data_IF_766996108685
#
_entry.id   IF_766996108685
#
_cell.length_a   1.000
_cell.length_b   1.000
_cell.length_c   1.000
_cell.angle_alpha   90.00
_cell.angle_beta   90.00
_cell.angle_gamma   90.00
#
_symmetry.space_group_name_H-M   'P 1'
#
loop_
_entity.id
_entity.type
_entity.pdbx_description
1 polymer ?
#
# COMPACT_ATOMS: atom_id res chain seq x y z
N UNK A 1 3.85 18.16 -8.94
CA UNK A 1 3.40 17.39 -10.19
C UNK A 1 2.97 15.95 -10.47
N UNK A 2 2.24 15.35 -11.08
CA UNK A 2 1.89 14.16 -11.09
C UNK A 2 3.26 12.88 -11.42
N UNK A 3 2.87 11.61 -10.53
CA UNK A 3 3.47 10.49 -10.72
C UNK A 3 3.31 9.68 -11.91
N UNK A 4 3.86 10.26 -12.96
CA UNK A 4 3.99 9.57 -14.37
C UNK A 4 4.79 7.84 -14.48
N UNK A 5 3.76 7.29 -14.88
CA UNK A 5 4.21 5.72 -14.54
C UNK A 5 4.31 5.79 -16.37
N UNK A 6 5.64 5.63 -16.96
CA UNK A 6 5.74 5.60 -18.41
C UNK A 6 6.72 4.27 -19.33
N UNK A 7 6.99 4.20 -20.27
CA UNK A 7 8.11 3.44 -21.00
C UNK A 7 8.74 3.78 -21.70
N UNK A 8 9.81 3.33 -22.09
CA UNK A 8 10.58 3.86 -22.70
C UNK A 8 10.93 4.83 -24.24
N UNK A 9 9.48 4.01 -24.64
CA UNK A 9 9.28 4.44 -25.86
C UNK A 9 8.39 5.61 -25.75
N UNK A 10 8.03 6.11 -24.81
CA UNK A 10 6.97 7.56 -24.23
C UNK A 10 8.21 8.71 -24.38
N UNK A 11 9.69 8.52 -24.23
CA UNK A 11 10.37 9.15 -23.43
C UNK A 11 10.15 10.87 -24.26
N UNK A 12 10.17 10.75 -25.56
CA UNK A 12 10.03 11.88 -26.67
C UNK A 12 8.88 12.80 -26.03
N UNK A 13 7.91 12.67 -25.31
CA UNK A 13 6.35 13.35 -25.12
C UNK A 13 6.68 13.35 -23.62
N UNK A 14 7.81 13.23 -22.46
CA UNK A 14 7.74 13.57 -20.99
C UNK A 14 8.01 14.82 -20.93
N UNK A 15 8.73 16.09 -21.43
CA UNK A 15 8.51 17.37 -21.15
C UNK A 15 7.18 17.94 -22.01
N UNK A 16 6.31 17.31 -22.86
CA UNK A 16 5.39 17.87 -23.08
C UNK A 16 4.12 17.89 -22.36
N UNK A 17 4.10 16.94 -21.83
CA UNK A 17 2.95 16.28 -20.89
C UNK A 17 3.51 16.23 -19.33
N UNK A 18 4.22 17.47 -19.14
CA UNK A 18 4.92 17.48 -17.45
C UNK A 18 3.69 18.92 -17.24
N UNK A 19 3.01 18.74 -16.34
CA UNK A 19 1.85 20.01 -15.64
C UNK A 19 2.59 20.02 -14.06
N UNK A 20 2.73 21.24 -13.38
CA UNK A 20 2.96 21.67 -12.33
C UNK A 20 2.05 22.42 -11.67
N UNK A 21 1.62 22.21 -10.23
CA UNK A 21 0.24 22.39 -9.52
C UNK A 21 1.15 22.94 -8.18
N UNK A 22 1.04 24.49 -7.79
CA UNK A 22 1.30 24.80 -6.68
C UNK A 22 0.76 24.13 -5.18
N UNK A 23 1.85 24.02 -4.41
CA UNK A 23 1.24 23.07 -3.53
C UNK A 23 2.02 23.45 -2.04
N UNK A 24 2.90 24.53 -1.85
CA UNK A 24 3.63 24.87 -0.91
C UNK A 24 3.00 24.17 0.48
N UNK A 25 1.53 24.58 0.85
CA UNK A 25 1.14 24.35 1.75
C UNK A 25 0.50 22.93 2.16
N UNK A 26 1.33 22.00 1.08
CA UNK A 26 1.18 20.53 1.66
C UNK A 26 2.17 19.86 2.10
N UNK A 27 3.32 20.23 2.38
CA UNK A 27 4.81 19.72 2.78
C UNK A 27 3.92 19.19 4.47
N UNK A 28 4.41 17.61 4.25
CA UNK A 28 4.01 16.89 5.41
C UNK A 28 5.91 16.28 6.17
N UNK A 29 5.90 17.32 7.07
CA UNK A 29 7.57 16.23 7.77
C UNK A 29 8.66 16.50 6.58
N UNK A 30 8.58 17.76 5.64
CA UNK A 30 9.30 17.88 5.02
C UNK A 30 9.97 17.37 3.88
N UNK A 31 8.78 16.60 3.75
CA UNK A 31 7.95 15.76 2.42
C UNK A 31 7.38 17.30 1.22
N UNK A 32 7.95 17.17 -0.25
CA UNK A 32 6.79 17.89 -0.88
C UNK A 32 6.27 16.42 -1.68
N UNK A 33 4.74 16.53 -1.67
CA UNK A 33 3.82 15.30 -1.71
C UNK A 33 3.96 15.40 -3.18
N UNK A 34 3.73 14.44 -4.26
CA UNK A 34 3.44 14.53 -5.58
C UNK A 34 2.43 15.09 -6.39
N UNK A 35 1.65 15.96 -5.93
CA UNK A 35 0.58 16.43 -6.11
C UNK A 35 0.45 17.11 -7.32
N UNK A 36 -0.62 17.31 -7.95
CA UNK A 36 -0.92 17.34 -9.66
C UNK A 36 -2.29 18.26 -9.75
N UNK A 37 -3.50 18.19 -8.56
CA UNK A 37 -4.28 18.67 -8.74
C UNK A 37 -5.25 19.42 -7.67
N UNK A 38 -5.53 19.88 -7.88
CA UNK A 38 -6.78 20.92 -6.63
C UNK A 38 -7.52 19.55 -5.78
N UNK A 39 -7.80 18.29 -6.72
CA UNK A 39 -8.61 17.55 -5.54
C UNK A 39 -7.66 16.73 -4.81
N UNK A 40 -6.22 16.54 -5.29
CA UNK A 40 -5.23 16.09 -4.25
C UNK A 40 -5.08 17.01 -2.89
N UNK A 41 -4.74 18.46 -3.35
CA UNK A 41 -4.85 19.29 -2.46
C UNK A 41 -5.90 19.39 -1.03
N UNK A 42 -7.41 19.04 -1.33
CA UNK A 42 -7.68 19.71 -0.55
C UNK A 42 -8.27 18.16 0.51
N UNK A 43 -7.96 16.73 0.06
CA UNK A 43 -7.98 15.37 0.29
C UNK A 43 -6.61 15.62 1.14
N UNK A 44 -5.68 16.02 0.45
CA UNK A 44 -3.95 16.12 1.76
C UNK A 44 -4.08 16.98 2.66
N UNK A 45 -5.60 18.14 2.37
CA UNK A 45 -5.32 19.01 3.78
C UNK A 45 -6.16 18.49 4.27
N UNK A 46 -7.15 17.94 4.93
CA UNK A 46 -7.75 16.91 5.29
C UNK A 46 -7.16 16.25 6.07
N UNK A 47 -6.32 15.41 5.58
CA UNK A 47 -5.58 14.18 6.37
C UNK A 47 -4.54 15.01 7.30
N UNK A 48 -3.74 16.45 6.96
CA UNK A 48 -3.15 16.84 7.76
C UNK A 48 -3.66 17.16 9.00
N UNK A 49 -4.95 17.84 9.34
CA UNK A 49 -5.54 18.27 10.15
C UNK A 49 -5.72 16.83 11.35
N UNK A 50 -5.50 15.71 10.79
CA UNK A 50 -5.29 14.47 12.10
C UNK A 50 -4.41 14.67 12.81
N UNK A 51 -4.04 14.55 13.64
CA UNK A 51 -2.86 14.85 14.95
C UNK A 51 -2.28 13.41 14.92
N UNK A 52 -2.60 12.19 15.13
CA UNK A 52 -2.07 11.40 15.42
C UNK A 52 -2.00 10.18 14.30
N UNK A 53 -0.95 9.41 14.01
CA UNK A 53 -0.11 8.52 12.71
C UNK A 53 -0.45 7.13 13.90
N UNK A 54 -0.47 6.26 12.83
CA UNK A 54 -0.47 4.79 12.97
C UNK A 54 0.89 4.47 13.64
N UNK A 55 2.16 5.35 13.79
CA UNK A 55 3.39 5.32 14.22
C UNK A 55 3.22 5.41 15.51
N UNK A 56 1.98 6.07 16.06
CA UNK A 56 1.94 6.52 17.41
C UNK A 56 0.75 5.29 18.04
N UNK A 57 0.14 4.38 17.26
CA UNK A 57 -0.34 3.28 17.83
C UNK A 57 0.57 1.85 17.84
N UNK A 58 1.77 1.86 16.99
CA UNK A 58 2.48 1.30 16.76
C UNK A 58 3.67 0.95 18.09
N UNK A 59 3.28 -0.68 18.66
CA UNK A 59 4.38 -0.57 19.86
C UNK A 59 5.59 -1.31 19.38
N UNK A 60 6.83 -1.12 20.17
CA UNK A 60 7.74 -1.51 19.84
C UNK A 60 8.22 -3.59 20.27
N UNK A 61 7.31 -3.66 21.58
CA UNK A 61 7.09 -4.77 22.20
C UNK A 61 6.66 -5.80 21.18
N UNK A 62 7.20 -7.23 20.92
CA UNK A 62 6.88 -7.98 20.61
C UNK A 62 5.39 -8.54 20.99
N UNK A 63 4.22 -9.04 20.37
CA UNK A 63 2.96 -9.82 20.93
C UNK A 63 2.53 -10.28 19.70
N UNK A 64 1.21 -11.30 20.00
CA UNK A 64 0.46 -11.82 19.23
C UNK A 64 -0.46 -10.79 18.38
N UNK A 65 -0.38 -9.45 18.17
CA UNK A 65 -1.71 -8.35 17.82
C UNK A 65 -0.25 -7.81 16.57
N UNK A 66 -0.31 -8.60 15.60
CA UNK A 66 0.79 -8.40 14.52
C UNK A 66 0.02 -8.26 13.07
N UNK A 67 0.69 -7.45 12.37
CA UNK A 67 -0.17 -6.84 11.14
C UNK A 67 1.54 -7.50 10.19
N UNK A 68 1.33 -7.94 8.91
CA UNK A 68 2.27 -8.55 8.02
C UNK A 68 1.71 -7.39 7.01
N UNK A 69 3.27 -7.08 6.31
CA UNK A 69 3.28 -6.97 4.41
C UNK A 69 4.49 -6.62 4.37
N UNK A 70 4.83 -6.99 3.14
CA UNK A 70 5.99 -6.77 2.19
C UNK A 70 6.98 -5.64 1.73
N UNK A 71 7.81 -5.38 2.34
CA UNK A 71 8.56 -3.97 1.88
C UNK A 71 8.74 -3.86 0.68
N UNK A 72 8.66 -5.16 -0.64
CA UNK A 72 9.17 -4.85 -1.63
C UNK A 72 7.96 -5.66 -2.60
N UNK A 73 7.25 -5.55 -4.14
CA UNK A 73 6.90 -6.48 -4.64
C UNK A 73 5.28 -5.42 -4.38
N UNK A 74 3.89 -5.69 -5.13
CA UNK A 74 3.13 -5.13 -5.20
C UNK A 74 2.84 -3.83 -5.52
N UNK A 75 3.52 -3.83 -6.80
CA UNK A 75 3.58 -2.09 -7.71
C UNK A 75 2.90 -1.05 -7.25
N UNK A 76 1.18 -1.98 -7.69
CA UNK A 76 0.05 -1.29 -7.49
C UNK A 76 -1.17 -1.34 -6.58
N UNK A 77 -0.67 -2.34 -5.68
CA UNK A 77 -1.38 -2.58 -4.42
C UNK A 77 -0.59 -2.78 -3.36
N UNK A 78 -0.78 -2.24 -1.99
CA UNK A 78 -0.29 -2.66 -0.83
C UNK A 78 -0.78 -2.96 0.61
N UNK A 79 -0.45 -4.67 0.05
CA UNK A 79 -0.74 -5.83 0.78
C UNK A 79 -0.61 -5.88 1.99
N UNK A 80 -1.91 -5.78 3.19
CA UNK A 80 -1.46 -5.90 4.47
C UNK A 80 -2.62 -7.15 5.15
N UNK A 81 -2.00 -7.63 5.86
CA UNK A 81 -2.88 -9.01 6.47
C UNK A 81 -2.71 -9.08 8.27
N UNK A 82 -3.54 -9.74 8.39
CA UNK A 82 -3.64 -10.17 9.74
C UNK A 82 -2.67 -11.68 10.05
N UNK A 83 -2.59 -12.30 8.90
CA UNK A 83 -1.95 -13.59 8.77
C UNK A 83 -0.72 -13.34 8.46
N UNK A 84 0.51 -14.06 8.61
CA UNK A 84 1.36 -14.29 7.80
C UNK A 84 1.29 -14.80 6.51
N UNK A 85 1.90 -14.60 5.13
CA UNK A 85 1.55 -15.26 3.83
C UNK A 85 2.32 -16.40 3.57
N UNK A 86 2.03 -17.38 3.27
CA UNK A 86 2.93 -18.64 2.83
C UNK A 86 4.43 -18.22 2.51
N UNK A 87 5.32 -18.95 2.64
CA UNK A 87 6.47 -18.79 2.13
C UNK A 87 7.63 -20.28 2.15
N UNK A 88 8.08 -20.48 1.07
CA UNK A 88 9.02 -21.63 0.84
C UNK A 88 10.36 -21.36 0.22
N UNK A 89 11.52 -21.73 0.70
CA UNK A 89 12.90 -21.62 0.46
C UNK A 89 13.36 -22.87 -0.17
N UNK A 90 13.57 -23.82 -1.10
CA UNK A 90 13.65 -25.10 -1.55
C UNK A 90 12.96 -26.21 -1.08
N UNK A 91 11.66 -26.19 -1.02
CA UNK A 91 10.66 -26.97 -0.51
C UNK A 91 10.42 -26.72 1.16
N UNK A 92 11.20 -26.08 1.68
CA UNK A 92 11.24 -26.12 3.29
C UNK A 92 10.65 -24.37 3.39
N UNK A 93 9.33 -24.97 4.41
CA UNK A 93 8.34 -23.53 4.87
C UNK A 93 9.53 -22.73 5.88
N UNK A 94 9.38 -21.35 5.40
CA UNK A 94 10.38 -20.10 5.69
C UNK A 94 8.98 -18.73 5.74
N UNK A 95 10.63 -17.83 6.23
CA UNK A 95 9.82 -16.58 5.98
C UNK A 95 10.76 -15.46 5.15
N UNK A 96 10.19 -15.00 4.17
CA UNK A 96 10.19 -13.76 3.28
C UNK A 96 11.32 -13.08 3.77
N UNK A 97 12.17 -12.58 3.13
CA UNK A 97 13.25 -11.61 3.77
C UNK A 97 13.07 -10.37 2.85
N UNK A 98 11.67 -10.33 2.74
CA UNK A 98 11.09 -9.10 2.21
C UNK A 98 9.61 -8.38 3.20
N UNK A 99 9.63 -9.73 3.92
CA UNK A 99 8.42 -9.72 4.96
C UNK A 99 8.99 -8.75 6.38
N UNK A 100 7.69 -7.89 6.80
CA UNK A 100 7.92 -7.32 7.73
C UNK A 100 6.28 -7.13 8.43
N UNK A 101 6.54 -6.13 9.90
CA UNK A 101 5.70 -6.33 10.32
C UNK A 101 5.28 -5.02 11.47
N UNK A 102 4.49 -4.42 11.94
CA UNK A 102 3.91 -3.93 12.97
C UNK A 102 3.20 -4.74 14.16
N UNK A 103 3.38 -4.10 15.39
CA UNK A 103 2.52 -4.88 16.38
C UNK A 103 1.74 -3.59 17.35
N UNK A 104 0.62 -4.08 18.15
CA UNK A 104 -0.24 -2.72 18.49
C UNK A 104 -0.95 -3.93 19.60
N UNK A 105 -1.39 -2.88 20.50
CA UNK A 105 -1.90 -3.13 21.85
C UNK A 105 -3.34 -4.76 21.68
N UNK A 106 -3.81 -4.52 20.65
CA UNK A 106 -4.87 -5.30 20.57
C UNK A 106 -5.49 -5.92 18.92
N UNK A 107 -6.10 -6.65 19.12
CA UNK A 107 -6.61 -7.00 17.59
C UNK A 107 -8.04 -6.13 17.02
N UNK A 108 -8.97 -5.59 17.69
CA UNK A 108 -9.25 -5.06 17.25
C UNK A 108 -8.56 -2.92 16.92
N UNK A 109 -7.63 -2.58 17.54
CA UNK A 109 -6.61 -1.73 16.47
C UNK A 109 -5.83 -2.44 15.61
N UNK A 110 -5.25 -3.12 15.62
CA UNK A 110 -4.81 -4.09 14.16
C UNK A 110 -5.53 -3.98 13.68
N UNK A 111 -6.84 -4.49 13.46
CA UNK A 111 -8.05 -4.83 12.50
C UNK A 111 -8.18 -3.70 11.17
N UNK A 112 -8.50 -2.33 12.43
CA UNK A 112 -9.17 -1.39 11.82
C UNK A 112 -7.79 -0.73 11.31
N UNK A 113 -6.31 -0.78 12.00
CA UNK A 113 -5.24 -0.29 10.82
C UNK A 113 -4.80 -0.93 9.51
N UNK A 114 -5.02 -2.35 9.67
CA UNK A 114 -5.22 -3.16 8.32
C UNK A 114 -5.96 -2.80 7.10
N UNK A 115 -7.09 -2.16 7.91
CA UNK A 115 -8.58 -2.00 7.05
C UNK A 115 -8.20 -0.56 6.12
N UNK A 116 -7.40 0.14 7.05
CA UNK A 116 -7.20 1.16 6.72
C UNK A 116 -5.81 1.54 5.58
N UNK A 117 -4.64 0.65 6.40
CA UNK A 117 -3.53 0.63 5.41
C UNK A 117 -3.85 -0.66 3.61
N UNK A 118 -5.09 -1.20 3.65
CA UNK A 118 -5.17 -1.76 2.77
C UNK A 118 -6.15 -0.84 1.57
N UNK A 119 -6.80 0.25 1.98
CA UNK A 119 -7.91 0.66 1.09
C UNK A 119 -7.13 1.97 0.27
N UNK A 120 -7.69 2.47 -0.99
CA UNK A 120 -7.50 3.33 -1.67
C UNK A 120 -6.52 4.35 -1.67
N UNK A 121 -7.14 5.27 -0.23
CA UNK A 121 -6.53 5.99 -0.25
C UNK A 121 -5.20 5.69 0.51
N UNK A 122 -5.17 4.78 1.53
CA UNK A 122 -3.78 4.70 1.57
C UNK A 122 -2.81 4.29 0.57
N UNK A 123 -2.70 3.79 -0.67
CA UNK A 123 -2.25 3.83 -2.06
C UNK A 123 -1.79 5.06 -2.76
N UNK A 124 -2.92 5.55 -2.81
CA UNK A 124 -2.67 7.02 -3.49
C UNK A 124 -1.37 7.77 -2.46
N UNK A 125 -1.67 7.56 -1.20
CA UNK A 125 -0.90 9.01 0.23
C UNK A 125 0.36 7.92 0.13
N UNK A 126 0.44 6.91 -0.09
CA UNK A 126 1.80 5.98 -0.19
C UNK A 126 2.72 6.45 -1.85
N UNK A 127 1.45 6.49 -3.02
CA UNK A 127 2.69 7.16 -3.98
C UNK A 127 2.95 8.47 -3.78
N UNK A 128 2.25 9.76 -3.21
CA UNK A 128 2.60 11.34 -2.73
C UNK A 128 3.43 10.84 -2.03
N UNK A 129 3.95 10.19 -1.07
CA UNK A 129 4.95 10.53 -0.04
C UNK A 129 6.13 9.68 0.03
N UNK A 130 5.94 8.60 -0.58
CA UNK A 130 7.25 7.66 -0.58
C UNK A 130 8.00 7.97 -2.17
N UNK A 131 9.39 6.57 -2.39
CA UNK A 131 9.81 6.59 -3.41
C UNK A 131 9.30 5.95 -4.44
N UNK A 132 7.88 5.33 -4.00
CA UNK A 132 6.79 4.84 -4.48
C UNK A 132 7.09 2.90 -5.14
N UNK A 133 8.16 2.70 -4.61
CA UNK A 133 9.00 1.49 -5.02
C UNK A 133 9.12 0.57 -3.63
N UNK A 134 9.24 1.00 -2.46
CA UNK A 134 9.72 0.48 -1.15
C UNK A 134 8.41 0.73 -0.59
N UNK A 135 8.02 0.29 0.43
CA UNK A 135 6.99 0.20 1.68
C UNK A 135 7.76 0.69 3.08
N UNK A 136 8.28 1.11 3.12
CA UNK A 136 8.93 0.98 3.94
C UNK A 136 8.27 1.43 5.30
N UNK A 137 8.24 0.88 6.97
CA UNK A 137 7.78 0.80 8.08
C UNK A 137 7.27 2.43 8.18
N UNK A 138 8.10 3.17 7.92
CA UNK A 138 8.41 4.76 8.04
C UNK A 138 6.81 5.52 6.99
N UNK A 139 6.53 4.43 5.88
CA UNK A 139 5.44 4.80 5.12
C UNK A 139 4.61 4.41 5.32
N UNK A 140 4.11 3.33 6.35
CA UNK A 140 3.05 2.96 6.87
C UNK A 140 3.03 3.85 8.47
N UNK A 141 4.11 4.02 9.08
CA UNK A 141 3.85 4.94 10.41
C UNK A 141 3.41 6.19 10.34
N UNK A 142 3.60 7.08 8.92
CA UNK A 142 3.63 8.45 8.88
C UNK A 142 2.17 8.54 8.58
N UNK A 143 1.09 7.42 8.07
CA UNK A 143 -0.10 7.72 7.80
C UNK A 143 -0.47 8.06 8.33
N UNK A 144 -1.43 9.29 8.38
CA UNK A 144 -2.57 10.40 9.46
C UNK A 144 -3.74 9.39 9.80
N UNK A 145 -3.53 8.93 10.81
CA UNK A 145 -4.91 7.95 11.36
C UNK A 145 -5.30 8.85 13.12
N UNK A 146 -5.94 8.91 12.91
CA UNK A 146 -6.41 8.78 14.98
C UNK A 146 -8.13 8.23 14.95
N UNK A 147 -7.39 6.77 15.44
CA UNK A 147 -8.59 6.24 15.70
C UNK A 147 -9.29 6.38 17.05
N UNK A 148 -8.88 7.14 18.08
CA UNK A 148 -9.62 7.61 18.91
C UNK A 148 -10.53 8.10 18.83
N UNK A 149 -11.19 9.04 17.53
CA UNK A 149 -11.84 10.35 17.37
C UNK A 149 -13.13 9.05 16.58
N UNK A 150 -12.73 7.71 16.27
CA UNK A 150 -13.69 6.99 15.21
C UNK A 150 -15.06 6.44 16.31
N UNK A 151 -16.23 6.61 15.57
CA UNK A 151 -17.44 6.63 16.33
C UNK A 151 -17.10 4.79 16.40
N UNK A 152 -18.37 4.27 17.35
CA UNK A 152 -18.41 3.08 16.99
C UNK A 152 -18.56 2.39 16.28
N UNK A 153 -19.45 2.66 15.85
CA UNK A 153 -19.89 2.09 14.27
C UNK A 153 -19.28 1.87 13.04
N UNK A 154 -18.30 3.63 12.53
CA UNK A 154 -17.26 3.31 11.99
C UNK A 154 -16.29 2.37 12.16
N UNK A 155 -15.34 2.14 13.91
CA UNK A 155 -14.84 0.61 14.23
C UNK A 155 -15.41 -0.78 13.64
N UNK A 156 -16.65 -0.53 14.16
CA UNK A 156 -17.38 -2.02 14.14
C UNK A 156 -17.32 -2.43 12.25
N UNK A 157 -17.45 -1.60 11.75
CA UNK A 157 -17.23 -1.19 10.05
C UNK A 157 -16.23 -2.08 9.44
N UNK A 158 -14.89 -1.20 10.35
CA UNK A 158 -13.82 -1.64 9.37
C UNK A 158 -13.25 -2.87 10.16
N UNK A 159 -13.71 -3.42 11.18
CA UNK A 159 -13.42 -4.27 11.87
C UNK A 159 -13.82 -5.93 10.72
N UNK A 160 -14.93 -5.66 10.36
CA UNK A 160 -16.07 -6.42 9.76
C UNK A 160 -15.64 -6.03 7.99
N UNK A 161 -15.07 -5.39 7.93
CA UNK A 161 -14.35 -5.24 6.32
C UNK A 161 -13.26 -6.13 6.59
N UNK A 162 -12.80 -5.42 7.61
CA UNK A 162 -11.13 -6.24 7.19
C UNK A 162 -11.16 -7.97 7.75
N UNK A 163 -12.01 -8.41 8.39
CA UNK A 163 -12.27 -9.76 8.16
C UNK A 163 -12.81 -10.29 7.01
N UNK A 164 -13.75 -9.45 6.10
CA UNK A 164 -14.60 -9.54 4.78
C UNK A 164 -13.09 -10.20 4.12
N UNK A 165 -12.08 -8.97 4.10
CA UNK A 165 -10.99 -8.73 2.85
C UNK A 165 -10.03 -9.42 3.38
N UNK A 166 -9.20 -10.17 4.70
CA UNK A 166 -8.74 -10.93 4.71
C UNK A 166 -9.11 -12.41 3.80
N UNK A 167 -10.19 -12.86 4.52
CA UNK A 167 -10.56 -13.95 3.98
C UNK A 167 -11.38 -13.92 2.58
N UNK A 168 -11.17 -13.09 1.95
CA UNK A 168 -11.12 -13.22 0.21
C UNK A 168 -9.94 -12.75 -0.60
N UNK A 169 -9.22 -11.82 0.40
CA UNK A 169 -7.07 -12.02 -0.14
C UNK A 169 -7.03 -13.78 -0.32
N UNK A 170 -7.61 -14.46 0.93
CA UNK A 170 -6.32 -15.75 0.89
C UNK A 170 -7.43 -16.45 0.07
N UNK A 171 -8.54 -16.61 -0.58
CA UNK A 171 -9.39 -16.87 -1.58
C UNK A 171 -9.14 -16.69 -2.96
N UNK A 172 -8.54 -15.46 -3.19
CA UNK A 172 -7.79 -14.51 -3.93
C UNK A 172 -6.34 -14.58 -3.89
N UNK A 173 -5.68 -16.12 -3.57
CA UNK A 173 -4.36 -15.86 -3.56
C UNK A 173 -4.26 -17.02 -4.71
N UNK A 174 -2.68 -16.97 -5.38
CA UNK A 174 -1.86 -18.34 -6.11
C UNK A 174 -0.79 -18.62 -4.94
N UNK A 175 0.02 -19.34 -5.60
CA UNK A 175 1.20 -20.28 -5.19
C UNK A 175 2.12 -19.71 -6.30
N UNK A 176 2.86 -18.88 -6.24
CA UNK A 176 3.65 -18.24 -7.41
C UNK A 176 4.95 -19.28 -6.82
N UNK A 177 5.78 -19.80 -8.20
CA UNK A 177 7.38 -20.02 -8.00
C UNK A 177 7.88 -19.65 -8.73
N UNK A 178 8.98 -18.95 -8.44
CA UNK A 178 10.53 -18.83 -9.04
C UNK A 178 11.78 -19.34 -8.76
N UNK A 179 12.97 -18.98 -9.69
CA UNK A 179 13.98 -19.84 -9.89
C UNK A 179 15.45 -18.48 -9.43
N UNK A 180 15.99 -18.96 -8.04
CA UNK A 180 16.97 -17.66 -8.09
C UNK A 180 18.10 -18.58 -7.67
N UNK A 181 19.29 -17.94 -8.09
CA UNK A 181 20.47 -18.33 -8.01
C UNK A 181 21.00 -18.73 -6.38
N UNK A 182 20.23 -17.80 -5.36
CA UNK A 182 20.13 -18.19 -3.59
C UNK A 182 19.17 -20.15 -3.66
N UNK A 183 17.79 -20.09 -5.02
CA UNK A 183 17.45 -21.38 -4.35
C UNK A 183 15.85 -20.85 -5.15
N UNK A 184 15.29 -22.03 -5.13
CA UNK A 184 13.72 -22.12 -5.50
C UNK A 184 12.86 -21.38 -4.54
N UNK A 185 12.57 -20.74 -5.12
CA UNK A 185 11.33 -19.95 -3.89
C UNK A 185 9.43 -20.30 -4.44
N UNK A 186 8.75 -20.67 -3.43
CA UNK A 186 7.40 -20.47 -3.85
C UNK A 186 6.68 -19.39 -2.42
N UNK A 187 5.88 -18.42 -3.18
CA UNK A 187 5.28 -17.77 -2.25
C UNK A 187 4.05 -17.37 -2.75
N UNK A 188 3.45 -17.14 -1.49
CA UNK A 188 1.90 -16.75 -1.69
C UNK A 188 1.64 -15.31 -2.41
N UNK A 189 0.91 -15.46 -3.65
CA UNK A 189 0.67 -14.21 -4.31
C UNK A 189 -0.81 -13.76 -4.54
N UNK A 190 -0.97 -12.62 -3.68
CA UNK A 190 -2.55 -12.42 -3.56
C UNK A 190 -2.76 -11.10 -4.87
N UNK A 191 -4.07 -11.39 -5.33
CA UNK A 191 -5.00 -10.77 -6.72
C UNK A 191 -5.56 -9.97 -5.86
N UNK A 192 -5.38 -8.70 -5.64
CA UNK A 192 -6.00 -7.89 -4.77
C UNK A 192 -7.43 -6.97 -5.51
N UNK A 193 -6.94 -6.95 -6.70
CA UNK A 193 -8.00 -6.59 -7.89
C UNK A 193 -9.57 -7.06 -7.62
N UNK A 194 -9.65 -8.57 -7.34
CA UNK A 194 -10.09 -9.69 -7.44
C UNK A 194 -11.33 -8.94 -5.95
N UNK A 195 -10.25 -8.30 -4.75
CA UNK A 195 -10.88 -8.16 -3.47
C UNK A 195 -11.63 -6.49 -3.58
N UNK A 196 -11.41 -5.72 -4.99
CA UNK A 196 -11.21 -4.42 -4.91
C UNK A 196 -12.86 -3.99 -4.37
N UNK A 197 -14.05 -4.76 -4.84
CA UNK A 197 -15.20 -4.04 -4.17
C UNK A 197 -15.35 -4.09 -2.82
N UNK A 198 -14.74 -4.74 -1.77
CA UNK A 198 -14.55 -4.48 -0.28
C UNK A 198 -13.58 -3.65 -0.22
N UNK A 199 -11.89 -3.19 -0.44
CA UNK A 199 -11.84 -2.21 -0.61
C UNK A 199 -12.07 -0.89 -0.91
N UNK A 200 -13.09 -0.74 -1.64
CA UNK A 200 -13.97 0.05 -2.28
C UNK A 200 -14.97 0.59 -1.02
N UNK A 201 -15.41 0.00 -0.56
CA UNK A 201 -16.45 -0.55 0.74
C UNK A 201 -15.55 0.24 1.86
N UNK A 202 -14.39 -0.18 2.28
CA UNK A 202 -13.61 0.29 2.80
C UNK A 202 -13.32 1.82 2.91
N UNK A 203 -13.02 2.45 1.43
CA UNK A 203 -12.80 3.64 1.38
C UNK A 203 -14.00 4.50 0.99
N UNK A 204 -14.95 4.22 0.94
CA UNK A 204 -16.86 4.73 1.21
C UNK A 204 -16.36 4.84 2.89
N UNK A 205 -16.36 4.25 3.51
CA UNK A 205 -16.33 3.73 5.38
C UNK A 205 -15.31 5.40 5.60
N UNK A 206 -14.24 5.29 4.97
CA UNK A 206 -13.42 6.46 5.22
C UNK A 206 -13.76 7.39 4.65
N UNK A 207 -14.24 7.66 3.20
CA UNK A 207 -14.59 8.83 3.29
C UNK A 207 -15.38 9.99 4.26
N UNK A 208 -16.63 8.81 4.61
CA UNK A 208 -17.78 9.83 5.63
C UNK A 208 -17.21 10.10 6.89
N UNK A 209 -15.85 9.38 7.10
CA UNK A 209 -14.72 10.31 8.40
C UNK A 209 -14.36 11.19 8.33
N UNK A 210 -13.58 11.29 7.18
CA UNK A 210 -12.59 12.16 6.66
C UNK A 210 -13.17 13.22 6.00
N UNK A 211 -14.76 13.58 6.01
CA UNK A 211 -15.49 14.74 5.47
C UNK A 211 -14.89 14.84 4.13
N UNK A 212 -14.98 13.44 2.94
CA UNK A 212 -14.68 13.33 1.72
C UNK A 212 -16.21 13.98 0.83
N UNK A 213 -15.85 14.70 -0.04
CA UNK A 213 -16.91 14.82 -0.85
C UNK A 213 -17.44 13.55 -1.72
N UNK A 214 -18.68 13.28 -3.09
CA UNK A 214 -18.66 11.92 -3.49
C UNK A 214 -17.25 12.19 -4.67
N UNK A 215 -17.12 13.26 -4.76
CA UNK A 215 -15.82 13.33 -6.28
C UNK A 215 -14.45 13.27 -5.66
N UNK A 216 -14.38 13.38 -4.14
CA UNK A 216 -13.20 13.30 -3.81
C UNK A 216 -12.94 11.05 -3.39
N UNK A 217 -13.62 11.17 -2.88
CA UNK A 217 -13.93 9.94 -3.42
C UNK A 217 -14.07 8.81 -4.20
N UNK A 218 -14.89 9.01 -5.46
CA UNK A 218 -14.69 9.24 -6.76
C UNK A 218 -12.72 8.81 -6.99
N UNK A 219 -12.79 9.85 -7.33
CA UNK A 219 -10.88 10.14 -7.29
C UNK A 219 -9.75 9.38 -6.44
N UNK A 220 -9.98 9.11 -5.16
CA UNK A 220 -9.41 7.72 -4.59
C UNK A 220 -9.42 6.47 -5.12
N UNK A 221 -10.94 6.02 -5.09
CA UNK A 221 -11.02 4.63 -5.95
C UNK A 221 -10.73 4.53 -7.11
N UNK A 222 -10.94 5.50 -7.98
CA UNK A 222 -10.50 5.75 -9.34
C UNK A 222 -8.51 5.78 -9.63
N UNK A 223 -7.98 6.42 -8.53
CA UNK A 223 -6.86 6.71 -8.74
C UNK A 223 -5.98 5.70 -9.13
N UNK A 224 -4.94 5.98 -10.00
CA UNK A 224 -4.41 4.73 -11.14
C UNK A 224 -4.84 2.99 -11.45
N UNK A 225 -6.64 2.88 -11.81
CA UNK A 225 -7.21 2.49 -11.63
C UNK A 225 -6.94 1.57 -12.97
N UNK A 226 -6.50 1.94 -14.11
CA UNK A 226 -6.25 1.62 -15.49
C UNK A 226 -4.78 0.82 -15.14
N UNK A 227 -3.74 0.78 -13.65
CA UNK A 227 -2.76 0.01 -13.43
C UNK A 227 -3.46 -1.08 -12.23
N UNK A 228 -3.86 -0.87 -11.60
CA UNK A 228 -4.53 -1.15 -10.44
C UNK A 228 -5.18 -2.43 -10.62
N UNK A 229 -6.28 -2.67 -12.06
CA UNK A 229 -7.22 -3.66 -12.58
C UNK A 229 -6.29 -4.14 -13.76
N UNK A 230 -5.41 -3.91 -14.36
CA UNK A 230 -4.95 -4.98 -15.22
C UNK A 230 -3.85 -6.34 -14.78
N UNK A 231 -4.76 -7.51 -15.31
CA UNK A 231 -4.34 -8.83 -15.28
C UNK A 231 -2.45 -8.86 -15.35
N UNK A 232 -2.42 -8.37 -16.40
CA UNK A 232 -1.22 -8.66 -17.21
C UNK A 232 0.31 -7.59 -16.33
N UNK A 233 -0.21 -7.16 -15.10
CA UNK A 233 0.85 -6.51 -14.01
C UNK A 233 0.75 -7.88 -13.18
N UNK A 234 -0.03 -8.73 -12.71
CA UNK A 234 0.09 -10.17 -12.00
C UNK A 234 1.15 -10.60 -12.14
N UNK A 235 1.73 -10.52 -13.44
CA UNK A 235 2.31 -11.56 -14.17
C UNK A 235 3.84 -11.14 -14.42
N UNK A 236 3.68 -10.04 -14.28
CA UNK A 236 5.18 -9.24 -15.07
C UNK A 236 5.80 -8.84 -13.85
N UNK A 237 5.56 -8.91 -12.54
CA UNK A 237 6.32 -8.00 -11.46
C UNK A 237 8.05 -8.77 -11.62
N UNK A 238 7.87 -10.19 -12.01
CA UNK A 238 9.14 -11.01 -11.65
C UNK A 238 10.44 -11.09 -12.43
N UNK A 239 9.97 -10.43 -13.78
CA UNK A 239 11.13 -10.39 -14.88
C UNK A 239 12.04 -9.28 -14.22
N UNK A 240 11.37 -8.58 -13.67
CA UNK A 240 12.04 -6.80 -13.17
C UNK A 240 12.85 -6.86 -12.48
N UNK A 241 12.60 -7.60 -11.05
CA UNK A 241 12.57 -7.64 -10.12
C UNK A 241 13.95 -8.71 -10.01
N UNK A 242 14.04 -10.08 -10.60
CA UNK A 242 15.36 -10.47 -11.21
C UNK A 242 16.19 -10.04 -11.71
N UNK A 243 16.14 -8.94 -12.92
CA UNK A 243 17.13 -8.31 -13.65
C UNK A 243 17.94 -7.26 -12.50
N UNK A 244 17.26 -6.46 -11.70
CA UNK A 244 17.51 -5.99 -10.56
C UNK A 244 18.33 -6.54 -9.77
N UNK A 245 17.85 -7.59 -8.98
CA UNK A 245 19.07 -8.19 -8.25
C UNK A 245 20.14 -8.61 -8.73
N UNK A 246 19.94 -9.08 -10.48
CA UNK A 246 21.28 -9.61 -10.74
C UNK A 246 21.92 -7.99 -11.02
N UNK A 247 21.61 -7.18 -11.11
CA UNK A 247 22.64 -5.84 -12.11
C UNK A 247 23.01 -5.57 -10.36
N UNK A 248 22.25 -5.35 -9.74
CA UNK A 248 22.76 -4.49 -7.91
C UNK A 248 23.94 -5.63 -7.59
N UNK A 249 23.98 -7.27 -7.72
CA UNK A 249 24.66 -7.98 -7.02
C UNK A 249 26.10 -7.40 -8.36
N UNK A 250 26.48 -7.10 -8.83
CA UNK A 250 27.45 -7.07 -10.26
C UNK A 250 28.38 -6.20 -10.16
N UNK A 251 27.55 -4.69 -9.66
CA UNK A 251 28.19 -3.69 -8.95
C UNK A 251 29.14 -3.75 -7.73
N UNK A 252 28.75 -5.09 -6.88
CA UNK A 252 29.66 -4.91 -5.74
C UNK A 252 30.87 -5.66 -6.34
N UNK A 253 31.35 -6.26 -7.39
CA UNK A 253 32.42 -7.06 -8.37
C UNK A 253 33.17 -6.50 -8.74
N UNK A 254 33.28 -5.21 -8.89
CA UNK A 254 33.90 -3.93 -9.47
C UNK A 254 34.77 -3.03 -8.78
#
# INVERSE_FOLDING_TARGET
>A
TYYYKWKAENRQFLFSNINYFESGESVINGIFPKISSKQELNIISKLQKIKKTIGYYSLRIKNGNILYYRNSGGRYWKIITNFRPTFYLNNKKGISSRESYLYFSDTTLRDIIISNLNSSLYFWYYVMHSDARTNNPSDLKNFPLDQDVFRKNLKKNLIELCKILMNDLQKNSIIQTANYRTGDVKYQQFLPAKSKAIIDEIDKVLAKHYGFTEEELDFIINYDIKYRMREEFFNNENEKENEQLIKNNNSFLK
#
